data_IF_225434499758
#
_entry.id   IF_225434499758
#
_cell.length_a   1.000
_cell.length_b   1.000
_cell.length_c   1.000
_cell.angle_alpha   90.00
_cell.angle_beta   90.00
_cell.angle_gamma   90.00
#
_symmetry.space_group_name_H-M   'P 1'
#
loop_
_entity.id
_entity.type
_entity.pdbx_description
1 polymer ?
#
# COMPACT_ATOMS: atom_id res chain seq x y z
N UNK A 1 -31.95 19.98 -30.69
CA UNK A 1 -30.98 20.04 -31.76
C UNK A 1 -30.51 18.67 -31.36
N UNK A 2 -30.85 17.47 -32.51
CA UNK A 2 -30.33 16.35 -32.44
C UNK A 2 -28.82 16.27 -33.19
N UNK A 3 -27.79 15.79 -32.06
CA UNK A 3 -26.42 16.07 -32.63
C UNK A 3 -26.17 15.07 -33.47
N UNK A 4 -25.20 15.90 -34.50
CA UNK A 4 -24.76 14.52 -35.78
C UNK A 4 -23.63 13.77 -35.01
N UNK A 5 -24.02 12.73 -34.95
CA UNK A 5 -22.85 11.34 -34.83
C UNK A 5 -21.52 11.52 -36.11
N UNK A 6 -20.77 11.64 -35.47
CA UNK A 6 -19.20 11.86 -36.45
C UNK A 6 -18.74 10.19 -36.35
N UNK A 7 -18.74 9.26 -37.78
CA UNK A 7 -17.45 8.24 -37.51
C UNK A 7 -16.42 8.72 -37.99
N UNK A 8 -15.39 8.34 -37.46
CA UNK A 8 -14.28 8.09 -37.82
C UNK A 8 -13.81 6.42 -38.40
N UNK A 9 -12.94 7.06 -39.41
CA UNK A 9 -12.65 5.10 -40.19
C UNK A 9 -11.32 5.11 -40.04
N UNK A 10 -11.28 4.19 -39.48
CA UNK A 10 -9.87 3.60 -38.43
C UNK A 10 -9.46 2.46 -39.56
N UNK A 11 -7.80 3.05 -40.12
CA UNK A 11 -7.00 2.18 -40.91
C UNK A 11 -7.48 0.42 -40.44
N UNK A 12 -7.05 -0.21 -41.72
CA UNK A 12 -7.25 -1.77 -40.74
C UNK A 12 -6.34 -2.27 -40.65
N UNK A 13 -4.55 -1.90 -40.83
CA UNK A 13 -3.24 -1.83 -40.27
C UNK A 13 -3.10 -1.68 -38.29
N UNK A 14 -4.08 -0.33 -38.33
CA UNK A 14 -4.41 -0.04 -37.08
C UNK A 14 -5.30 -0.70 -36.37
N UNK A 15 -6.67 -1.47 -36.78
CA UNK A 15 -7.58 -2.12 -36.04
C UNK A 15 -6.91 -3.70 -36.04
N UNK A 16 -6.16 -4.42 -36.81
CA UNK A 16 -5.08 -5.41 -36.77
C UNK A 16 -4.29 -5.67 -35.47
N UNK A 17 -3.38 -4.41 -35.50
CA UNK A 17 -2.78 -4.40 -34.48
C UNK A 17 -3.12 -4.15 -32.85
N UNK A 18 -4.69 -3.58 -33.03
CA UNK A 18 -4.89 -3.41 -31.69
C UNK A 18 -5.96 -4.21 -31.34
N UNK A 19 -6.33 -5.33 -32.41
CA UNK A 19 -7.16 -6.55 -32.01
C UNK A 19 -8.44 -6.31 -32.09
N UNK A 20 -9.06 -5.25 -32.99
CA UNK A 20 -10.41 -4.70 -32.48
C UNK A 20 -11.40 -5.54 -33.73
N UNK A 21 -12.25 -6.14 -33.53
CA UNK A 21 -13.50 -6.81 -34.30
C UNK A 21 -14.64 -6.26 -33.90
N UNK A 22 -15.29 -5.94 -35.17
CA UNK A 22 -16.21 -5.08 -35.43
C UNK A 22 -17.61 -4.70 -34.22
N UNK A 23 -16.89 -5.41 -33.33
CA UNK A 23 -18.18 -5.81 -32.25
C UNK A 23 -17.80 -5.48 -30.65
N UNK A 24 -16.68 -4.62 -30.93
CA UNK A 24 -16.07 -4.35 -29.26
C UNK A 24 -16.50 -2.53 -29.05
N UNK A 25 -16.73 -2.23 -27.67
CA UNK A 25 -17.21 -0.53 -27.38
C UNK A 25 -15.62 -0.36 -27.19
N UNK A 26 -15.61 0.82 -28.11
CA UNK A 26 -14.27 1.38 -27.42
C UNK A 26 -14.55 2.39 -26.64
N UNK A 27 -13.44 2.84 -25.80
CA UNK A 27 -13.87 4.10 -24.80
C UNK A 27 -13.41 6.13 -25.58
N UNK A 28 -13.88 6.28 -25.88
CA UNK A 28 -13.16 7.78 -26.50
C UNK A 28 -12.97 8.41 -24.96
N UNK A 29 -11.50 8.98 -24.70
CA UNK A 29 -11.18 10.20 -23.76
C UNK A 29 -10.37 10.81 -24.57
N UNK A 30 -10.83 12.18 -24.50
CA UNK A 30 -10.58 13.79 -24.66
C UNK A 30 -9.79 13.71 -23.36
N UNK A 31 -8.09 13.91 -23.85
CA UNK A 31 -6.98 14.18 -22.73
C UNK A 31 -6.13 15.10 -23.56
N UNK A 32 -5.67 16.45 -23.30
CA UNK A 32 -4.47 17.51 -23.83
C UNK A 32 -4.68 17.45 -25.32
N UNK A 33 -5.86 17.77 -25.30
CA UNK A 33 -5.88 17.76 -26.72
C UNK A 33 -5.67 16.81 -28.12
N UNK A 34 -5.90 15.63 -27.21
CA UNK A 34 -5.73 14.28 -28.15
C UNK A 34 -6.87 13.29 -27.89
N UNK A 35 -7.13 12.87 -29.13
CA UNK A 35 -8.43 11.92 -28.88
C UNK A 35 -7.73 10.40 -28.58
N UNK A 36 -8.33 9.81 -27.47
CA UNK A 36 -7.60 8.60 -27.27
C UNK A 36 -8.46 7.39 -27.39
N UNK A 37 -8.96 6.50 -28.05
CA UNK A 37 -9.73 5.62 -28.45
C UNK A 37 -8.67 4.34 -27.33
N UNK A 38 -9.07 3.79 -26.38
CA UNK A 38 -8.90 2.72 -25.77
C UNK A 38 -9.77 1.72 -25.67
N UNK A 39 -9.46 0.33 -25.43
CA UNK A 39 -10.29 -0.59 -24.84
C UNK A 39 -11.11 0.16 -23.62
N UNK A 40 -12.42 -0.49 -23.27
CA UNK A 40 -13.25 0.09 -22.21
C UNK A 40 -11.80 -1.18 -21.28
N UNK A 41 -11.30 -0.49 -20.01
CA UNK A 41 -10.80 -0.79 -18.77
C UNK A 41 -11.75 -1.50 -18.05
N UNK A 42 -12.08 -3.04 -18.10
CA UNK A 42 -13.23 -3.29 -17.38
C UNK A 42 -13.34 -2.93 -16.26
N UNK A 43 -14.57 -2.02 -15.68
CA UNK A 43 -14.73 -1.43 -14.66
C UNK A 43 -14.83 -2.59 -13.69
N UNK A 44 -14.00 -2.23 -12.31
CA UNK A 44 -13.71 -3.15 -11.48
C UNK A 44 -15.42 -3.69 -10.91
N UNK A 45 -15.88 -4.75 -11.00
CA UNK A 45 -16.85 -4.93 -10.74
C UNK A 45 -16.69 -5.33 -8.99
N UNK A 46 -17.86 -5.88 -8.11
CA UNK A 46 -18.13 -5.53 -7.25
C UNK A 46 -17.43 -7.39 -6.61
N UNK A 47 -17.20 -7.89 -8.38
CA UNK A 47 -16.27 -9.01 -7.67
C UNK A 47 -14.96 -9.16 -7.49
N UNK A 48 -14.19 -7.98 -7.56
CA UNK A 48 -12.69 -7.40 -7.18
C UNK A 48 -12.53 -7.82 -5.63
N UNK A 49 -13.61 -7.02 -5.16
CA UNK A 49 -13.23 -6.85 -3.59
C UNK A 49 -14.15 -8.34 -2.84
N UNK A 50 -14.54 -9.26 -3.40
CA UNK A 50 -14.71 -10.59 -2.72
C UNK A 50 -13.56 -11.55 -2.22
N UNK A 51 -12.78 -11.94 -2.74
CA UNK A 51 -11.76 -12.32 -3.05
C UNK A 51 -10.78 -12.05 -1.19
N UNK A 52 -10.30 -10.77 -1.32
CA UNK A 52 -9.61 -10.24 -0.25
C UNK A 52 -11.00 -10.60 0.98
N UNK A 53 -12.08 -10.28 0.87
CA UNK A 53 -13.18 -10.55 2.17
C UNK A 53 -13.00 -12.11 2.30
N UNK A 54 -13.17 -12.62 1.22
CA UNK A 54 -13.21 -14.15 1.65
C UNK A 54 -12.05 -14.88 2.26
N UNK A 55 -10.83 -14.66 1.93
CA UNK A 55 -9.81 -14.58 3.10
C UNK A 55 -9.89 -13.89 4.08
N UNK A 56 -9.97 -12.71 4.23
CA UNK A 56 -10.20 -12.12 5.20
C UNK A 56 -10.73 -12.82 6.46
N UNK A 57 -12.30 -13.32 6.02
CA UNK A 57 -13.49 -13.90 6.82
C UNK A 57 -12.72 -15.59 7.37
N UNK A 58 -11.81 -16.45 6.20
CA UNK A 58 -11.34 -17.71 6.67
C UNK A 58 -10.14 -17.58 7.82
N UNK A 59 -9.40 -16.35 7.47
CA UNK A 59 -8.34 -16.29 8.66
C UNK A 59 -8.64 -15.78 10.09
N UNK A 60 -10.07 -15.17 9.79
CA UNK A 60 -11.15 -14.78 11.65
C UNK A 60 -11.32 -15.59 12.14
N UNK A 61 -11.94 -16.84 11.09
CA UNK A 61 -12.85 -18.10 11.69
C UNK A 61 -11.64 -18.96 12.00
N UNK A 62 -10.20 -19.26 11.48
CA UNK A 62 -9.47 -19.65 11.97
C UNK A 62 -8.75 -19.63 13.11
N UNK A 63 -8.80 -18.41 13.60
CA UNK A 63 -8.06 -17.40 14.40
C UNK A 63 -9.48 -17.49 15.86
N UNK A 64 -10.43 -17.33 15.29
CA UNK A 64 -11.10 -18.10 16.03
C UNK A 64 -11.45 -19.33 17.16
N UNK A 65 -11.16 -20.15 15.96
CA UNK A 65 -11.04 -21.83 16.78
C UNK A 65 -9.48 -21.58 17.41
N UNK A 66 -8.54 -21.26 16.84
CA UNK A 66 -7.78 -21.13 17.75
C UNK A 66 -8.13 -20.46 19.08
N UNK A 67 -8.44 -19.47 18.94
CA UNK A 67 -8.97 -19.12 20.39
C UNK A 67 -9.54 -19.56 21.07
N UNK A 68 -10.42 -19.92 20.69
CA UNK A 68 -11.55 -21.12 21.52
C UNK A 68 -10.76 -22.30 21.92
N UNK A 69 -10.15 -22.89 21.46
CA UNK A 69 -9.28 -24.36 21.29
C UNK A 69 -8.28 -24.20 22.54
N UNK A 70 -7.70 -22.46 22.81
CA UNK A 70 -6.89 -21.97 23.78
C UNK A 70 -7.59 -21.45 25.32
N UNK A 71 -8.83 -21.51 24.94
CA UNK A 71 -9.80 -21.25 26.31
C UNK A 71 -9.48 -19.70 26.42
N UNK A 72 -9.13 -18.72 25.71
CA UNK A 72 -8.52 -17.30 25.67
C UNK A 72 -10.23 -16.40 26.11
N UNK A 73 -10.16 -15.73 27.14
CA UNK A 73 -11.33 -15.34 27.07
C UNK A 73 -10.90 -13.98 26.48
N UNK A 74 -9.65 -13.01 27.38
CA UNK A 74 -9.83 -12.20 26.63
C UNK A 74 -8.30 -11.54 26.08
N UNK A 75 -7.75 -11.26 24.82
CA UNK A 75 -7.08 -10.66 23.89
C UNK A 75 -6.48 -9.38 24.13
N UNK A 76 -5.24 -9.28 24.24
CA UNK A 76 -4.43 -7.95 24.24
C UNK A 76 -4.43 -7.34 23.16
N UNK A 77 -4.79 -6.10 22.94
CA UNK A 77 -4.50 -5.14 21.72
C UNK A 77 -3.02 -5.48 20.94
N UNK A 78 -2.28 -5.14 22.02
CA UNK A 78 -0.42 -5.52 21.84
C UNK A 78 0.13 -6.18 22.64
N UNK A 79 1.21 -7.05 22.07
CA UNK A 79 2.49 -7.46 23.09
C UNK A 79 2.69 -9.02 22.10
N UNK A 80 2.71 -9.97 22.71
CA UNK A 80 3.49 -11.12 21.82
C UNK A 80 2.16 -12.19 21.53
N UNK A 81 1.82 -12.05 21.83
CA UNK A 81 0.19 -12.94 21.42
C UNK A 81 -1.06 -11.91 21.92
N UNK A 82 -0.76 -11.09 20.89
CA UNK A 82 -1.85 -9.86 20.89
C UNK A 82 -2.53 -9.89 19.33
N UNK A 83 -3.33 -9.22 19.42
CA UNK A 83 -4.83 -8.86 18.09
C UNK A 83 -3.28 -8.10 17.12
N UNK A 84 -2.48 -7.08 17.56
CA UNK A 84 -1.77 -6.66 16.34
C UNK A 84 -0.71 -7.52 15.93
N UNK A 85 -0.40 -8.57 16.84
CA UNK A 85 0.99 -9.37 16.37
C UNK A 85 0.48 -10.78 15.39
N UNK A 86 -0.93 -10.67 15.78
CA UNK A 86 -1.77 -11.86 14.21
C UNK A 86 -1.71 -10.93 13.03
N UNK A 87 -2.44 -9.64 13.50
CA UNK A 87 -2.35 -8.72 12.05
C UNK A 87 -1.04 -8.39 11.37
N UNK A 88 -0.55 -7.99 12.00
CA UNK A 88 1.14 -8.22 11.73
C UNK A 88 1.50 -8.96 10.60
N UNK A 89 1.49 -10.28 11.49
CA UNK A 89 2.03 -11.43 10.38
C UNK A 89 1.46 -11.91 9.51
N UNK A 90 -0.25 -12.33 9.97
CA UNK A 90 -0.91 -12.97 8.85
C UNK A 90 -1.68 -11.24 8.01
N UNK A 91 -1.51 -10.79 7.93
CA UNK A 91 -1.83 -9.05 6.63
C UNK A 91 -0.38 -9.00 6.12
N UNK A 92 0.66 -8.88 6.71
CA UNK A 92 1.59 -9.20 6.00
C UNK A 92 2.06 -10.75 4.95
N UNK A 93 1.83 -11.72 5.41
CA UNK A 93 1.54 -13.10 4.94
C UNK A 93 0.07 -12.96 3.71
N UNK A 94 -1.07 -13.11 4.05
CA UNK A 94 -2.15 -12.80 3.26
C UNK A 94 -1.72 -11.22 2.35
N UNK A 95 -1.25 -10.30 2.62
CA UNK A 95 -1.02 -9.16 1.77
C UNK A 95 -0.10 -9.00 1.08
N UNK A 96 0.92 -10.21 1.02
CA UNK A 96 2.05 -10.24 -0.15
C UNK A 96 1.25 -11.05 -0.50
N UNK A 97 0.42 -12.14 -0.74
CA UNK A 97 0.18 -13.30 -1.65
C UNK A 97 -0.85 -12.01 -2.65
N UNK A 98 -1.55 -11.26 -1.72
CA UNK A 98 -2.65 -10.63 -2.79
C UNK A 98 -2.50 -9.84 -3.49
N UNK A 99 -1.00 -8.75 -3.27
CA UNK A 99 -0.07 -8.08 -4.20
C UNK A 99 0.21 -8.08 -5.23
N UNK A 100 0.74 -10.01 -5.18
CA UNK A 100 2.08 -10.59 -5.83
C UNK A 100 0.81 -11.69 -6.75
N UNK A 101 0.13 -11.90 -6.39
CA UNK A 101 -1.02 -12.68 -7.19
C UNK A 101 -1.80 -11.34 -8.47
N UNK A 102 -2.56 -10.33 -7.42
CA UNK A 102 -2.98 -9.11 -8.36
C UNK A 102 -2.15 -8.72 -9.53
N UNK A 103 -0.60 -8.62 -9.15
CA UNK A 103 0.13 -7.95 -9.96
C UNK A 103 0.23 -8.71 -11.37
N UNK A 104 0.77 -10.41 -10.44
CA UNK A 104 1.10 -11.30 -11.96
C UNK A 104 -0.17 -11.47 -12.71
N UNK A 105 -1.56 -10.94 -12.40
CA UNK A 105 -2.88 -11.38 -13.26
C UNK A 105 -2.76 -10.28 -13.95
N UNK A 106 -2.79 -8.94 -13.59
CA UNK A 106 -2.60 -7.66 -14.56
C UNK A 106 -1.72 -7.70 -15.41
N UNK A 107 -0.56 -8.55 -15.25
CA UNK A 107 0.76 -9.15 -16.60
C UNK A 107 0.24 -10.02 -17.76
N UNK A 108 -0.49 -10.87 -17.04
CA UNK A 108 -1.22 -12.16 -17.86
C UNK A 108 -2.60 -11.10 -18.97
N UNK A 109 -3.04 -10.45 -18.26
CA UNK A 109 -3.98 -9.58 -19.14
C UNK A 109 -3.89 -8.62 -19.74
N UNK A 110 -2.44 -8.30 -19.89
CA UNK A 110 -1.91 -7.60 -21.12
C UNK A 110 -1.74 -5.99 -21.01
N UNK A 111 -2.17 -5.92 -19.63
CA UNK A 111 -2.66 -4.51 -19.03
C UNK A 111 -0.94 -3.42 -19.64
N UNK A 112 -1.11 -2.30 -20.35
CA UNK A 112 0.22 -1.89 -20.53
C UNK A 112 0.99 -1.40 -19.57
N UNK A 113 0.79 -0.60 -18.36
CA UNK A 113 1.05 -0.09 -17.20
C UNK A 113 2.03 -1.57 -16.47
N UNK A 114 1.41 -2.70 -16.79
CA UNK A 114 2.32 -3.53 -15.99
C UNK A 114 3.30 -4.38 -16.22
N UNK A 115 2.77 -4.21 -18.09
CA UNK A 115 3.76 -4.88 -19.02
C UNK A 115 5.22 -3.67 -19.44
N UNK A 116 4.93 -2.73 -18.78
CA UNK A 116 6.24 -2.06 -19.18
C UNK A 116 7.17 -1.74 -18.09
N UNK A 117 6.66 -2.60 -16.60
CA UNK A 117 7.25 -3.00 -15.72
C UNK A 117 8.39 -4.17 -15.84
N UNK A 118 9.94 -4.07 -16.44
CA UNK A 118 10.86 -5.24 -16.48
C UNK A 118 10.50 -6.30 -15.30
N UNK A 119 10.46 -7.20 -15.94
CA UNK A 119 10.11 -8.43 -14.89
C UNK A 119 11.45 -8.85 -13.82
N UNK A 120 12.54 -8.43 -13.92
CA UNK A 120 13.13 -8.52 -12.94
C UNK A 120 13.04 -7.13 -11.67
N UNK A 121 12.57 -6.45 -12.23
CA UNK A 121 11.94 -5.51 -11.13
C UNK A 121 10.51 -5.91 -10.05
N UNK A 122 10.16 -6.94 -10.62
CA UNK A 122 9.06 -7.98 -9.95
C UNK A 122 9.26 -7.34 -8.62
N UNK A 123 10.33 -8.93 -8.29
CA UNK A 123 10.81 -9.42 -7.07
C UNK A 123 11.33 -7.92 -5.91
N UNK A 124 11.66 -6.98 -6.38
CA UNK A 124 12.22 -5.58 -5.75
C UNK A 124 11.10 -4.49 -5.12
N UNK A 125 9.84 -4.92 -6.22
CA UNK A 125 8.37 -4.23 -6.16
C UNK A 125 7.75 -4.50 -4.95
N UNK A 126 7.60 -6.39 -4.99
CA UNK A 126 7.16 -7.24 -3.66
C UNK A 126 7.59 -6.76 -2.90
N UNK A 127 8.87 -6.86 -2.41
CA UNK A 127 9.60 -6.69 -1.54
C UNK A 127 9.28 -5.20 -0.90
N UNK A 128 9.27 -4.40 -1.55
CA UNK A 128 9.37 -3.01 -1.34
C UNK A 128 7.97 -2.59 -0.65
N UNK A 129 7.05 -3.09 -1.38
CA UNK A 129 5.48 -2.85 -0.74
C UNK A 129 5.09 -3.84 0.49
N UNK A 130 5.91 -5.34 0.73
CA UNK A 130 5.88 -5.70 2.23
C UNK A 130 6.31 -4.82 3.28
N UNK A 131 7.89 -4.21 2.72
CA UNK A 131 8.40 -3.78 3.69
C UNK A 131 7.68 -2.61 4.18
N UNK A 132 7.06 -2.39 3.68
CA UNK A 132 6.20 -0.76 4.11
C UNK A 132 4.86 -1.00 4.84
N UNK A 133 4.25 -1.88 4.20
CA UNK A 133 3.26 -2.71 4.75
C UNK A 133 3.52 -2.97 6.34
N UNK A 134 4.82 -3.63 6.37
CA UNK A 134 5.30 -3.72 7.74
C UNK A 134 5.95 -2.83 8.68
N UNK A 135 5.90 -1.78 8.14
CA UNK A 135 6.64 -0.12 8.69
C UNK A 135 4.81 0.45 9.50
N UNK A 136 4.25 0.17 7.90
CA UNK A 136 2.81 1.13 8.54
C UNK A 136 2.36 0.01 9.40
N UNK A 137 1.95 -1.29 9.79
CA UNK A 137 1.05 -1.98 10.65
C UNK A 137 2.29 -1.88 12.55
N UNK A 138 3.22 -1.92 12.04
CA UNK A 138 4.28 -1.30 13.24
C UNK A 138 3.68 -0.26 13.68
N UNK A 139 4.08 0.66 13.09
CA UNK A 139 3.78 2.07 13.70
C UNK A 139 2.43 2.08 13.96
N UNK A 140 1.52 1.95 13.79
CA UNK A 140 -0.11 1.89 13.33
C UNK A 140 -0.55 1.12 14.92
N UNK A 141 0.00 -0.21 15.02
CA UNK A 141 -0.30 -0.47 16.32
C UNK A 141 0.37 -0.16 17.36
N UNK A 142 1.96 0.42 17.04
CA UNK A 142 2.83 1.04 18.14
C UNK A 142 1.98 2.15 18.57
N UNK A 143 1.17 2.99 17.61
CA UNK A 143 0.55 3.98 18.05
C UNK A 143 -0.68 3.86 18.76
N UNK A 144 -1.71 2.99 18.17
CA UNK A 144 -2.47 2.11 19.10
C UNK A 144 -2.03 1.62 20.56
N UNK A 145 -0.92 1.11 20.31
CA UNK A 145 -0.65 0.44 22.09
C UNK A 145 -0.11 1.81 22.87
N UNK A 146 0.07 2.86 22.44
CA UNK A 146 0.92 4.13 23.32
C UNK A 146 -0.44 5.15 23.56
N UNK A 147 -1.48 5.03 23.02
CA UNK A 147 -3.19 5.32 23.13
C UNK A 147 -3.85 4.60 24.08
N UNK A 148 -3.70 3.21 23.61
CA UNK A 148 -4.70 2.55 24.63
C UNK A 148 -3.92 1.42 25.87
N UNK A 149 -3.29 1.68 26.46
CA UNK A 149 -1.91 1.53 27.20
C UNK A 149 -3.10 -0.02 28.16
N UNK A 150 -2.76 -1.21 27.93
CA UNK A 150 -3.24 -2.56 28.54
C UNK A 150 -4.54 -2.42 28.27
N UNK A 151 -5.21 -2.22 26.86
CA UNK A 151 -6.16 -2.55 26.52
C UNK A 151 -6.42 -4.03 26.22
N UNK A 152 -7.15 -5.00 26.39
CA UNK A 152 -7.82 -6.15 26.17
C UNK A 152 -9.25 -5.78 25.67
N UNK A 153 -9.13 -7.09 25.11
CA UNK A 153 -10.84 -7.22 24.51
C UNK A 153 -11.32 -8.40 24.42
N UNK A 154 -12.56 -9.17 24.63
CA UNK A 154 -13.36 -10.17 24.44
C UNK A 154 -12.86 -10.90 23.02
N UNK A 155 -12.84 -11.98 22.97
CA UNK A 155 -12.51 -12.98 21.51
C UNK A 155 -13.36 -12.55 20.71
N UNK A 156 -14.56 -12.09 20.70
CA UNK A 156 -15.68 -11.63 19.69
C UNK A 156 -15.08 -10.40 19.33
N UNK A 157 -14.80 -9.41 19.94
CA UNK A 157 -14.39 -7.80 19.37
C UNK A 157 -13.13 -7.69 18.75
N UNK A 158 -12.40 -8.95 19.59
CA UNK A 158 -10.88 -9.21 18.89
C UNK A 158 -10.95 -9.33 17.76
N UNK A 159 -11.51 -10.47 17.37
CA UNK A 159 -11.89 -11.08 16.13
C UNK A 159 -12.27 -10.13 15.18
N UNK A 160 -13.41 -8.99 15.48
CA UNK A 160 -13.69 -8.36 14.32
C UNK A 160 -12.66 -7.20 14.04
N UNK A 161 -12.11 -6.81 15.01
CA UNK A 161 -10.69 -5.72 14.64
C UNK A 161 -10.08 -6.40 13.97
N UNK A 162 -9.41 -7.94 14.09
CA UNK A 162 -8.60 -8.59 13.25
C UNK A 162 -9.24 -8.82 11.87
N UNK A 163 -10.57 -9.11 11.94
CA UNK A 163 -11.19 -9.33 10.16
C UNK A 163 -11.23 -8.05 9.78
N UNK A 164 -11.44 -6.74 10.71
CA UNK A 164 -11.52 -5.66 9.71
C UNK A 164 -9.98 -5.03 9.10
N UNK A 165 -9.05 -5.11 9.67
CA UNK A 165 -8.09 -4.73 9.41
C UNK A 165 -7.43 -5.67 8.50
N UNK A 166 -7.53 -7.39 8.72
CA UNK A 166 -6.78 -8.19 7.78
C UNK A 166 -7.95 -7.94 5.76
N UNK A 167 -8.90 -7.35 6.39
CA UNK A 167 -9.43 -7.51 5.09
C UNK A 167 -8.97 -6.16 4.28
N UNK A 168 -8.86 -5.15 5.29
CA UNK A 168 -8.33 -4.00 4.95
C UNK A 168 -7.25 -3.77 4.03
N UNK A 169 -6.11 -4.61 4.57
CA UNK A 169 -4.49 -4.66 4.53
C UNK A 169 -4.91 -5.52 3.08
N UNK A 170 -5.34 -6.57 3.01
CA UNK A 170 -5.67 -7.37 1.57
C UNK A 170 -6.50 -6.53 0.38
N UNK A 171 -7.55 -5.75 0.51
CA UNK A 171 -7.81 -4.75 -0.38
C UNK A 171 -7.05 -3.77 -0.50
N UNK A 172 -6.36 -2.67 0.32
CA UNK A 172 -5.26 -1.86 -0.02
C UNK A 172 -4.17 -2.74 -1.02
N UNK A 173 -3.82 -3.40 -0.45
CA UNK A 173 -2.68 -4.23 -1.07
C UNK A 173 -3.25 -4.64 -2.43
N UNK A 174 -4.36 -4.81 -2.61
CA UNK A 174 -5.08 -5.44 -4.21
C UNK A 174 -5.21 -4.28 -5.31
N UNK A 175 -5.99 -2.84 -4.55
CA UNK A 175 -5.55 -1.62 -4.96
C UNK A 175 -4.19 -1.13 -5.55
N UNK A 176 -3.05 -1.18 -4.58
CA UNK A 176 -1.83 -0.54 -4.65
C UNK A 176 -1.25 -1.54 -6.10
N UNK A 177 -1.47 -2.89 -5.98
CA UNK A 177 -1.03 -3.60 -7.20
C UNK A 177 -1.57 -2.93 -8.72
N UNK A 178 -3.01 -2.15 -8.90
CA UNK A 178 -3.65 -2.24 -10.05
C UNK A 178 -3.00 -0.56 -10.19
N UNK A 179 -3.12 0.66 -9.01
CA UNK A 179 -2.42 1.54 -9.13
C UNK A 179 -0.89 2.14 -9.93
N UNK A 180 -0.06 0.89 -10.31
CA UNK A 180 1.05 0.82 -10.49
C UNK A 180 0.90 1.64 -11.38
N UNK A 181 1.44 2.75 -11.52
CA UNK A 181 2.40 3.62 -12.56
C UNK A 181 3.86 4.18 -11.94
N UNK A 182 4.64 4.08 -12.95
CA UNK A 182 5.87 4.65 -12.73
C UNK A 182 5.87 6.11 -11.45
N UNK A 183 4.96 7.16 -12.04
CA UNK A 183 5.21 8.02 -11.47
C UNK A 183 4.56 8.19 -9.62
N UNK A 184 3.34 7.11 -9.59
CA UNK A 184 2.54 6.56 -8.59
C UNK A 184 3.67 5.85 -7.49
N UNK A 185 4.16 5.28 -8.35
CA UNK A 185 5.55 4.36 -7.16
C UNK A 185 6.04 5.23 -6.93
N UNK A 186 7.34 6.24 -7.57
CA UNK A 186 8.05 7.36 -7.06
C UNK A 186 7.46 7.94 -5.95
N UNK A 187 6.31 8.73 -5.88
CA UNK A 187 5.63 9.55 -5.11
C UNK A 187 5.31 8.72 -3.51
N UNK A 188 4.83 7.50 -3.89
CA UNK A 188 4.49 6.72 -2.92
C UNK A 188 5.74 6.68 -1.56
N UNK A 189 6.87 6.06 -2.72
CA UNK A 189 8.36 5.81 -1.81
C UNK A 189 8.43 7.12 -1.06
N UNK A 190 8.34 8.20 -1.82
CA UNK A 190 8.90 9.69 -1.36
C UNK A 190 7.95 9.71 -0.56
N UNK A 191 6.39 9.42 -0.09
CA UNK A 191 5.86 9.74 1.09
C UNK A 191 6.39 8.82 2.19
N UNK A 192 7.31 7.44 1.51
CA UNK A 192 7.05 6.55 3.01
C UNK A 192 8.63 7.08 3.76
N UNK A 193 9.39 7.64 2.41
CA UNK A 193 10.92 7.71 3.07
C UNK A 193 10.55 9.02 4.28
N UNK A 194 10.18 10.14 3.44
CA UNK A 194 9.48 11.60 4.26
C UNK A 194 9.23 11.39 5.77
N UNK A 195 8.09 10.44 5.78
CA UNK A 195 7.01 9.88 6.17
C UNK A 195 7.93 9.20 7.89
N UNK A 196 8.73 7.85 7.44
CA UNK A 196 9.94 7.67 8.08
C UNK A 196 11.17 8.08 8.70
N UNK A 197 11.45 9.17 8.47
CA UNK A 197 12.20 10.35 8.86
C UNK A 197 11.52 11.43 9.78
N UNK A 198 10.21 11.84 9.59
CA UNK A 198 9.40 12.41 10.26
C UNK A 198 9.37 12.10 11.83
N UNK A 199 9.12 10.20 11.56
CA UNK A 199 8.71 10.05 12.86
C UNK A 199 9.91 9.40 13.45
N UNK A 200 11.44 9.05 12.59
CA UNK A 200 12.52 9.23 13.48
C UNK A 200 12.90 9.75 14.54
N UNK A 201 12.61 11.23 13.31
CA UNK A 201 12.65 12.97 14.71
C UNK A 201 11.91 12.71 15.47
N UNK A 202 10.53 12.75 15.28
CA UNK A 202 9.62 12.69 16.62
C UNK A 202 9.88 11.50 18.06
N UNK A 203 10.45 10.29 17.19
CA UNK A 203 10.43 9.37 18.74
C UNK A 203 12.06 10.02 19.27
N UNK A 204 12.86 10.34 18.12
CA UNK A 204 14.20 10.55 19.17
C UNK A 204 14.20 11.75 20.08
N UNK A 205 13.87 11.60 21.39
CA UNK A 205 13.59 12.42 22.50
C UNK A 205 15.09 13.50 22.57
N UNK A 206 16.40 13.39 21.44
CA UNK A 206 16.79 14.40 21.44
C UNK A 206 16.49 15.92 20.79
N UNK A 207 15.58 16.60 21.53
CA UNK A 207 15.36 18.14 21.16
C UNK A 207 16.00 18.46 19.88
N UNK A 208 17.51 18.17 19.83
CA UNK A 208 18.36 18.87 18.95
C UNK A 208 19.17 17.73 17.49
N UNK A 209 18.20 16.67 17.51
CA UNK A 209 19.04 15.90 16.47
C UNK A 209 19.59 15.87 15.76
N UNK A 210 18.81 17.36 14.56
CA UNK A 210 18.25 17.86 13.47
C UNK A 210 19.60 18.89 13.62
N UNK A 211 19.92 19.82 14.53
CA UNK A 211 21.51 20.11 14.58
C UNK A 211 22.32 19.55 14.38
N UNK A 212 22.48 18.15 15.25
CA UNK A 212 23.97 17.59 15.10
C UNK A 212 24.08 16.89 13.52
N UNK A 213 22.88 16.20 12.92
CA UNK A 213 22.65 15.79 11.74
C UNK A 213 22.97 16.36 10.60
N UNK A 214 21.86 17.46 10.55
CA UNK A 214 21.90 18.60 9.25
C UNK A 214 23.34 19.63 9.83
N UNK A 215 24.20 19.46 10.91
CA UNK A 215 25.21 20.96 10.83
C UNK A 215 25.95 20.33 9.82
N UNK A 216 26.41 19.59 9.45
CA UNK A 216 26.99 19.15 8.32
C UNK A 216 27.01 20.31 6.97
N UNK A 217 25.98 20.00 6.53
CA UNK A 217 25.11 21.53 5.97
C UNK A 217 25.14 23.00 5.76
N UNK A 218 26.04 23.20 7.04
CA UNK A 218 26.39 24.88 7.14
C UNK A 218 27.14 25.08 8.05
N UNK A 219 28.38 25.86 7.69
CA UNK A 219 29.32 25.83 9.35
C UNK A 219 28.66 26.55 10.39
N UNK A 220 28.96 25.66 11.66
CA UNK A 220 28.30 26.33 12.92
C UNK A 220 29.69 26.72 13.33
N UNK A 221 29.21 28.11 13.18
CA UNK A 221 30.33 29.07 13.66
C UNK A 221 30.87 28.98 14.93
N UNK A 222 32.20 27.89 15.25
CA UNK A 222 32.81 28.33 16.37
C UNK A 222 33.13 29.56 16.39
N UNK A 223 32.61 29.98 18.02
CA UNK A 223 32.71 31.03 18.57
C UNK A 223 34.39 30.76 18.69
N UNK A 224 35.45 32.04 18.38
CA UNK A 224 36.49 31.54 19.13
C UNK A 224 36.71 31.88 20.13
N UNK A 225 37.41 30.83 21.03
CA UNK A 225 38.00 30.98 22.54
C UNK A 225 39.03 32.01 22.59
N UNK A 226 38.26 33.39 22.90
CA UNK A 226 39.26 34.41 22.94
C UNK A 226 40.14 34.15 24.03
N UNK A 227 41.56 34.52 23.65
CA UNK A 227 42.20 35.01 24.53
C UNK A 227 42.65 34.49 26.15
N UNK A 228 43.99 34.04 26.18
CA UNK A 228 44.26 34.15 26.94
C UNK A 228 44.86 35.92 27.52
N UNK A 229 44.71 35.90 28.51
CA UNK A 229 44.97 36.82 29.40
C UNK A 229 45.03 36.69 31.28
N UNK A 230 46.16 36.53 32.10
CA UNK A 230 46.97 36.59 32.92
C UNK A 230 46.90 37.94 32.71
N UNK A 231 46.61 38.66 33.96
CA UNK A 231 47.06 38.48 35.63
C UNK A 231 46.30 38.10 36.38
#
# INVERSE_FOLDING_TARGET
MKEKGYFIQIPDAAAKKLGLDTTHELDLTVRDNELILAKPTPKSGWKDYLPPLIVALISSVSLLIYWSSKHIGHVKLTGDYSIASFIIVLGIITGSLFFTVSLIRQRRNGDAAARRIYWRNFPTIVLSFVIILAFILMGTFWLLGSLFVGASFDCWTAEAIFGIFNYLINYWMTLASRSLNSTRLVALFTIVIVSGVVIAMASNGQRHWWRYNLSFLGPIQRQPAGGLTLP
#
